data_IF_800061155788
#
_entry.id   IF_800061155788
#
_cell.length_a   1.000
_cell.length_b   1.000
_cell.length_c   1.000
_cell.angle_alpha   90.00
_cell.angle_beta   90.00
_cell.angle_gamma   90.00
#
_symmetry.space_group_name_H-M   'P 1'
#
loop_
_entity.id
_entity.type
_entity.pdbx_description
1 polymer ?
#
# COMPACT_ATOMS: atom_id res chain seq x y z
N UNK A 1 5.59 -1.46 29.83
CA UNK A 1 4.69 -2.36 29.59
C UNK A 1 5.40 -3.27 29.07
N UNK A 2 5.97 -3.42 27.73
CA UNK A 2 6.33 -4.88 27.37
C UNK A 2 7.68 -5.53 27.75
N UNK A 3 8.19 -4.48 29.19
CA UNK A 3 9.76 -5.20 30.14
C UNK A 3 8.63 -6.23 30.81
N UNK A 4 7.54 -6.29 31.14
CA UNK A 4 6.89 -7.41 31.82
C UNK A 4 6.37 -8.33 31.37
N UNK A 5 6.92 -8.64 30.08
CA UNK A 5 6.11 -9.47 29.08
C UNK A 5 7.66 -10.66 28.15
N UNK A 6 8.76 -9.82 28.63
CA UNK A 6 10.07 -10.13 27.98
C UNK A 6 10.52 -11.95 28.09
N UNK A 7 10.11 -12.08 29.18
CA UNK A 7 10.27 -13.69 29.61
C UNK A 7 9.08 -14.67 29.68
N UNK A 8 8.16 -13.57 29.21
CA UNK A 8 6.54 -14.99 29.44
C UNK A 8 6.49 -15.23 28.31
N UNK A 9 7.00 -14.69 26.79
CA UNK A 9 6.57 -15.39 25.59
C UNK A 9 7.88 -16.12 25.08
N UNK A 10 7.34 -16.72 23.96
CA UNK A 10 8.83 -17.86 23.38
C UNK A 10 8.94 -16.63 22.01
N UNK A 11 7.87 -16.22 21.15
CA UNK A 11 8.10 -15.34 20.03
C UNK A 11 7.69 -13.82 20.61
N UNK A 12 7.35 -12.85 19.74
CA UNK A 12 6.97 -11.41 19.58
C UNK A 12 6.32 -11.26 18.41
N UNK A 13 5.08 -11.60 17.54
CA UNK A 13 4.70 -11.04 16.72
C UNK A 13 4.33 -9.71 16.39
N UNK A 14 4.86 -8.76 16.10
CA UNK A 14 4.34 -6.91 15.74
C UNK A 14 4.48 -6.33 14.55
N UNK A 15 3.44 -5.95 14.25
CA UNK A 15 2.77 -5.28 13.21
C UNK A 15 3.08 -3.86 13.41
N UNK A 16 3.56 -3.30 12.91
CA UNK A 16 4.42 -1.68 14.28
C UNK A 16 3.72 -0.45 12.98
N UNK A 17 2.24 -0.40 12.71
CA UNK A 17 1.52 0.84 12.33
C UNK A 17 1.89 2.01 13.45
N UNK A 18 3.46 2.25 13.59
CA UNK A 18 3.34 3.93 13.78
C UNK A 18 3.69 4.53 12.83
N UNK A 19 3.63 5.98 13.13
CA UNK A 19 3.72 7.05 12.25
C UNK A 19 5.09 6.84 11.13
N UNK A 20 5.41 7.14 9.82
CA UNK A 20 6.74 7.05 9.42
C UNK A 20 7.88 8.29 9.39
N UNK A 21 7.58 9.31 10.48
CA UNK A 21 8.54 9.91 10.36
C UNK A 21 10.01 9.26 10.82
N UNK A 22 11.16 9.79 11.03
CA UNK A 22 12.19 9.28 11.40
C UNK A 22 12.58 8.85 12.97
N UNK A 23 12.02 10.13 13.92
CA UNK A 23 12.07 10.27 15.11
C UNK A 23 11.02 9.49 15.85
N UNK A 24 10.14 8.19 15.44
CA UNK A 24 9.00 7.81 15.42
C UNK A 24 9.33 6.40 15.75
N UNK A 25 9.99 6.43 14.12
CA UNK A 25 10.54 5.54 13.86
C UNK A 25 11.64 4.37 14.69
N UNK A 26 12.27 5.63 15.17
CA UNK A 26 13.84 5.35 16.06
C UNK A 26 13.64 4.98 17.39
N UNK A 27 12.45 6.08 17.80
CA UNK A 27 11.86 5.43 19.44
C UNK A 27 11.24 4.24 19.22
N UNK A 28 10.34 3.83 17.90
CA UNK A 28 9.90 1.80 18.08
C UNK A 28 10.89 1.31 17.93
N UNK A 29 12.46 1.28 17.27
CA UNK A 29 13.21 0.47 16.72
C UNK A 29 14.14 0.59 17.97
N UNK A 30 14.20 1.43 19.23
CA UNK A 30 14.69 1.25 20.42
C UNK A 30 13.61 0.45 21.52
N UNK A 31 12.61 0.26 21.04
CA UNK A 31 11.42 -0.29 21.69
C UNK A 31 11.74 -1.74 21.73
N UNK A 32 11.40 -1.77 20.20
CA UNK A 32 11.33 -3.08 20.00
C UNK A 32 13.10 -3.97 19.63
N UNK A 33 13.80 -3.20 20.03
CA UNK A 33 15.37 -3.97 20.31
C UNK A 33 15.20 -4.44 21.76
N UNK A 34 14.72 -4.29 22.33
CA UNK A 34 14.75 -4.55 24.09
C UNK A 34 14.05 -6.38 23.78
N UNK A 35 13.15 -6.65 22.73
CA UNK A 35 13.23 -7.92 22.40
C UNK A 35 14.36 -8.92 21.95
N UNK A 36 14.63 -9.87 22.66
CA UNK A 36 15.31 -10.92 21.77
C UNK A 36 15.68 -11.26 20.29
N UNK A 37 16.91 -10.62 19.56
CA UNK A 37 15.85 -10.80 17.86
C UNK A 37 15.54 -11.90 17.47
N UNK A 38 16.13 -13.05 17.93
CA UNK A 38 15.44 -14.69 18.03
C UNK A 38 14.28 -14.92 18.17
N UNK A 39 13.27 -14.08 19.12
CA UNK A 39 11.64 -14.09 19.62
C UNK A 39 11.12 -12.79 18.43
N UNK A 40 11.79 -12.14 18.03
CA UNK A 40 11.41 -11.24 17.48
C UNK A 40 11.02 -11.26 15.91
N UNK A 41 9.29 -11.12 15.60
CA UNK A 41 8.87 -10.94 14.09
C UNK A 41 8.59 -9.41 13.96
N UNK A 42 8.63 -8.74 13.01
CA UNK A 42 7.92 -7.87 12.08
C UNK A 42 7.10 -8.63 11.32
N UNK A 43 5.94 -8.01 11.65
CA UNK A 43 4.63 -8.10 10.48
C UNK A 43 4.12 -6.92 9.64
N UNK A 44 3.83 -7.00 8.61
CA UNK A 44 3.21 -6.13 7.63
C UNK A 44 4.21 -4.87 7.47
N UNK A 45 4.82 -4.74 8.17
CA UNK A 45 6.22 -3.21 8.43
C UNK A 45 7.62 -3.73 8.85
N UNK A 46 8.25 -3.48 8.09
CA UNK A 46 10.01 -3.32 8.56
C UNK A 46 10.24 -1.80 8.85
N UNK A 47 11.22 -1.93 10.08
CA UNK A 47 11.22 -0.59 10.36
C UNK A 47 12.41 -0.60 10.14
N UNK A 48 13.42 0.54 9.27
CA UNK A 48 14.70 0.64 8.75
C UNK A 48 15.93 0.97 9.80
N UNK A 49 14.97 1.13 10.93
CA UNK A 49 16.32 1.40 11.87
C UNK A 49 16.22 0.29 12.98
N UNK A 50 15.77 -0.75 12.99
CA UNK A 50 16.39 -1.96 13.46
C UNK A 50 17.27 -2.52 12.66
N UNK A 51 18.05 -3.30 13.67
CA UNK A 51 19.21 -4.13 13.79
C UNK A 51 19.41 -5.46 14.31
N UNK A 52 20.34 -6.12 13.89
CA UNK A 52 20.87 -7.29 14.22
C UNK A 52 19.67 -8.17 13.20
N UNK A 53 19.20 -9.64 13.39
CA UNK A 53 19.17 -10.79 12.95
C UNK A 53 17.53 -11.08 13.44
N UNK A 54 16.42 -10.49 13.01
CA UNK A 54 15.40 -10.71 13.28
C UNK A 54 14.23 -11.30 12.63
N UNK A 55 13.56 -11.70 12.38
CA UNK A 55 12.38 -12.15 11.42
C UNK A 55 11.50 -10.90 10.93
N UNK A 56 11.49 -10.81 9.16
CA UNK A 56 10.18 -9.59 9.19
C UNK A 56 9.35 -10.72 7.81
N UNK A 57 8.29 -10.56 7.80
CA UNK A 57 7.38 -10.15 6.62
C UNK A 57 6.97 -9.21 6.45
N UNK A 58 7.13 -8.23 5.48
CA UNK A 58 6.31 -7.02 5.22
C UNK A 58 6.27 -6.63 3.61
N UNK A 59 5.25 -6.13 3.70
CA UNK A 59 5.18 -5.09 2.05
C UNK A 59 6.01 -4.18 1.83
N UNK A 60 6.87 -4.51 0.88
CA UNK A 60 7.78 -3.59 -0.12
C UNK A 60 6.54 -2.73 -0.73
N UNK A 61 5.88 -1.42 -0.29
CA UNK A 61 4.62 -0.58 -1.35
C UNK A 61 5.42 0.43 -2.57
N UNK A 62 7.20 0.55 -2.62
CA UNK A 62 7.66 0.82 -3.88
C UNK A 62 7.69 -0.10 -4.59
N UNK A 63 8.13 -1.58 -4.24
CA UNK A 63 8.27 -2.21 -5.55
C UNK A 63 6.90 -3.13 -5.97
N UNK A 64 6.02 -3.19 -4.76
CA UNK A 64 4.47 -4.25 -4.91
C UNK A 64 3.94 -3.14 -6.03
N UNK A 65 4.12 -1.70 -5.78
CA UNK A 65 2.97 -0.74 -6.91
C UNK A 65 3.67 -0.58 -8.05
N UNK A 66 5.29 -1.07 -8.59
CA UNK A 66 6.15 -0.70 -9.95
C UNK A 66 5.66 -2.38 -10.11
N UNK A 67 5.18 -3.65 -9.65
CA UNK A 67 5.51 -4.46 -10.21
C UNK A 67 3.76 -4.79 -10.78
N UNK A 68 2.90 -3.90 -9.72
CA UNK A 68 1.39 -4.23 -10.33
C UNK A 68 1.10 -3.16 -11.56
N UNK A 69 1.78 -1.79 -11.71
CA UNK A 69 1.76 -1.39 -12.56
C UNK A 69 2.28 -1.56 -13.93
N UNK A 70 3.73 -2.76 -13.75
CA UNK A 70 4.11 -3.63 -14.94
C UNK A 70 3.45 -4.20 -15.95
N UNK A 71 2.11 -5.15 -14.89
CA UNK A 71 1.32 -6.06 -15.41
C UNK A 71 0.19 -5.73 -16.00
N UNK A 72 -0.14 -4.57 -15.63
CA UNK A 72 -0.85 -3.09 -16.84
C UNK A 72 -0.08 -2.49 -18.27
N UNK A 73 1.36 -2.46 -18.13
CA UNK A 73 1.92 -1.25 -19.33
C UNK A 73 1.55 -1.28 -20.66
N UNK A 74 1.03 -2.14 -20.87
CA UNK A 74 0.95 -2.56 -22.31
C UNK A 74 -0.68 -1.35 -22.50
N UNK A 75 -1.48 -1.37 -21.79
CA UNK A 75 -2.64 -0.44 -21.35
C UNK A 75 -2.74 0.45 -21.15
N UNK A 76 -1.28 0.90 -20.15
CA UNK A 76 -0.83 2.16 -19.50
C UNK A 76 -0.13 2.61 -20.65
N UNK A 77 0.53 2.61 -21.65
CA UNK A 77 1.47 3.23 -22.31
C UNK A 77 0.57 4.07 -23.53
N UNK A 78 -0.44 3.49 -23.60
CA UNK A 78 -1.92 4.38 -24.09
C UNK A 78 -2.48 5.61 -23.90
N UNK A 79 -2.66 5.89 -22.16
CA UNK A 79 -2.89 6.98 -21.92
C UNK A 79 -2.12 8.01 -21.60
N UNK A 80 -2.96 9.15 -21.71
CA UNK A 80 -2.80 10.89 -22.25
C UNK A 80 -1.88 10.45 -20.32
N UNK A 81 -2.26 10.08 -19.16
CA UNK A 81 -1.73 11.34 -18.03
C UNK A 81 -2.17 9.68 -17.05
N UNK A 82 -1.13 9.15 -15.89
CA UNK A 82 -1.73 8.51 -14.91
C UNK A 82 -1.70 9.25 -13.77
N UNK A 83 -3.20 9.64 -12.90
CA UNK A 83 -3.57 10.58 -12.10
C UNK A 83 -3.32 9.73 -10.80
N UNK A 84 -2.48 10.00 -9.74
CA UNK A 84 -2.54 9.48 -8.69
C UNK A 84 -2.79 10.18 -7.80
N UNK A 85 -4.20 9.37 -7.11
CA UNK A 85 -4.82 10.23 -5.72
C UNK A 85 -4.07 9.49 -4.41
N UNK A 86 -3.42 10.35 -3.79
CA UNK A 86 -3.57 9.94 -2.70
C UNK A 86 -3.27 11.12 -1.43
N UNK A 87 -4.08 10.59 -0.59
CA UNK A 87 -5.02 11.66 -0.02
C UNK A 87 -3.47 11.91 1.37
N UNK A 88 -3.71 13.24 2.13
CA UNK A 88 -2.87 13.49 2.86
C UNK A 88 -2.59 13.00 4.21
N UNK A 89 -3.91 12.32 4.51
CA UNK A 89 -3.98 11.74 5.49
C UNK A 89 -3.33 9.73 5.68
N UNK A 90 -2.86 9.34 4.17
CA UNK A 90 -1.83 8.14 3.68
C UNK A 90 -0.76 8.21 4.50
N UNK A 91 -0.56 6.78 5.51
CA UNK A 91 0.45 6.79 6.50
C UNK A 91 1.66 6.27 5.08
N UNK A 92 1.26 5.44 4.24
CA UNK A 92 2.46 5.26 3.21
C UNK A 92 2.34 5.45 1.72
N UNK A 93 1.59 6.31 1.75
CA UNK A 93 1.47 7.09 0.29
C UNK A 93 2.74 7.66 -0.68
N UNK A 94 3.48 8.59 0.65
CA UNK A 94 4.69 8.78 0.15
C UNK A 94 5.71 7.58 -0.62
N UNK A 95 5.42 6.25 -0.15
CA UNK A 95 6.48 5.26 -0.86
C UNK A 95 5.67 4.47 -1.99
N UNK A 96 4.58 4.63 -2.16
CA UNK A 96 3.38 4.06 -2.77
C UNK A 96 4.03 5.17 -4.68
N UNK A 97 3.70 6.61 -4.20
CA UNK A 97 3.98 7.73 -5.31
C UNK A 97 5.70 7.64 -5.52
N UNK A 98 6.67 7.21 -4.78
CA UNK A 98 7.90 7.09 -5.35
C UNK A 98 7.70 5.63 -6.02
N UNK A 99 7.09 4.57 -5.94
CA UNK A 99 7.22 3.53 -7.16
C UNK A 99 6.15 4.13 -8.02
N UNK A 100 5.17 4.34 -7.97
CA UNK A 100 4.38 4.86 -9.02
C UNK A 100 4.92 5.76 -10.43
N UNK A 101 5.99 7.13 -9.36
CA UNK A 101 6.52 8.05 -10.27
C UNK A 101 7.85 7.00 -10.93
N UNK A 102 8.51 6.23 -10.39
CA UNK A 102 9.63 4.98 -11.22
C UNK A 102 9.00 4.49 -12.34
N UNK A 103 7.74 4.07 -12.18
CA UNK A 103 7.35 3.38 -13.47
C UNK A 103 6.82 4.45 -14.39
N UNK A 104 6.47 5.40 -13.74
CA UNK A 104 5.94 6.21 -14.58
C UNK A 104 7.28 6.78 -16.01
N UNK A 105 8.27 7.24 -14.97
CA UNK A 105 9.48 7.16 -15.50
C UNK A 105 10.43 6.38 -16.59
N UNK A 106 10.39 5.57 -16.32
CA UNK A 106 10.54 4.09 -17.23
C UNK A 106 10.08 4.27 -17.96
N UNK A 107 8.32 4.34 -18.22
CA UNK A 107 7.80 3.75 -19.40
C UNK A 107 7.11 5.36 -19.94
N UNK A 108 7.93 6.04 -19.76
CA UNK A 108 7.72 7.66 -20.34
C UNK A 108 6.16 8.04 -20.29
N UNK A 109 5.76 7.26 -19.07
CA UNK A 109 4.02 7.92 -18.56
C UNK A 109 3.67 9.14 -18.53
N UNK A 110 3.30 10.37 -18.55
CA UNK A 110 3.26 11.33 -17.70
C UNK A 110 2.26 10.72 -16.48
N UNK A 111 2.77 11.50 -15.07
CA UNK A 111 2.09 11.27 -13.79
C UNK A 111 1.63 13.16 -13.82
N UNK A 112 0.77 13.00 -13.16
CA UNK A 112 -0.36 13.59 -12.19
C UNK A 112 -0.64 12.99 -10.95
N UNK A 113 -0.04 13.99 -9.66
CA UNK A 113 -0.21 13.90 -8.02
C UNK A 113 -1.02 14.69 -7.69
N UNK A 114 -2.51 13.84 -6.97
CA UNK A 114 -3.26 14.88 -6.51
C UNK A 114 -3.67 14.13 -5.15
N UNK A 115 -4.39 15.16 -4.30
CA UNK A 115 -4.67 14.92 -3.07
C UNK A 115 -6.61 14.76 -2.64
N UNK A 116 -6.81 14.88 -4.16
CA UNK A 116 -8.46 14.69 -4.05
C UNK A 116 -8.73 14.35 -5.59
N UNK A 117 -9.85 13.74 -5.38
CA UNK A 117 -10.21 13.65 -7.19
C UNK A 117 -11.08 14.73 -7.84
N UNK A 118 -10.49 15.38 -9.03
CA UNK A 118 -10.92 15.93 -9.94
C UNK A 118 -12.42 16.05 -9.94
N UNK A 119 -12.96 17.28 -9.99
CA UNK A 119 -14.44 17.24 -10.18
C UNK A 119 -14.64 17.13 -11.95
N UNK A 120 -13.58 17.75 -12.66
CA UNK A 120 -13.87 17.53 -14.31
C UNK A 120 -13.23 16.07 -14.79
N UNK A 121 -13.57 14.99 -14.57
CA UNK A 121 -12.95 13.98 -14.51
C UNK A 121 -13.41 13.81 -16.67
N UNK A 122 -12.61 13.14 -17.47
CA UNK A 122 -12.67 13.07 -18.91
C UNK A 122 -12.53 11.28 -19.02
N UNK A 123 -13.49 10.79 -20.29
CA UNK A 123 -13.00 9.56 -20.84
C UNK A 123 -11.79 9.73 -21.43
N UNK A 124 -11.14 8.19 -20.92
CA UNK A 124 -9.92 7.85 -21.28
C UNK A 124 -8.71 8.03 -20.10
N UNK A 125 -9.10 9.09 -18.92
CA UNK A 125 -8.38 9.28 -17.76
C UNK A 125 -8.29 7.66 -16.97
N UNK A 126 -6.76 7.52 -16.42
CA UNK A 126 -6.75 6.29 -15.69
C UNK A 126 -6.27 7.05 -14.08
N UNK A 127 -6.98 6.72 -12.95
CA UNK A 127 -6.78 6.88 -11.63
C UNK A 127 -6.01 5.81 -10.95
N UNK A 128 -4.90 6.12 -10.45
CA UNK A 128 -4.25 4.87 -9.12
C UNK A 128 -4.83 5.79 -7.68
N UNK A 129 -5.59 5.04 -6.68
CA UNK A 129 -6.28 5.40 -5.77
C UNK A 129 -5.62 4.43 -4.35
N UNK A 130 -4.45 5.40 -3.93
CA UNK A 130 -3.73 4.87 -2.66
C UNK A 130 -4.75 5.26 -1.45
N UNK A 131 -5.66 4.01 -0.77
CA UNK A 131 -6.48 4.74 0.24
C UNK A 131 -6.48 3.47 1.32
N UNK A 132 -6.43 3.84 2.88
CA UNK A 132 -6.60 3.42 4.29
C UNK A 132 -8.11 3.03 4.63
N UNK A 133 -8.90 3.49 3.56
CA UNK A 133 -10.27 3.89 3.96
C UNK A 133 -11.04 3.92 2.67
N UNK A 134 -11.03 3.11 1.88
CA UNK A 134 -11.84 3.04 0.51
C UNK A 134 -13.38 3.28 0.71
N UNK A 135 -14.40 3.39 1.49
CA UNK A 135 -15.53 3.56 1.25
C UNK A 135 -16.00 5.12 0.70
N UNK A 136 -15.13 5.98 1.62
CA UNK A 136 -15.84 7.56 1.00
C UNK A 136 -15.34 7.96 -0.07
N UNK A 137 -14.25 7.85 -0.31
CA UNK A 137 -13.06 8.05 -1.40
C UNK A 137 -14.38 7.41 -2.93
N UNK A 138 -14.18 6.35 -2.49
CA UNK A 138 -14.76 5.43 -3.67
C UNK A 138 -16.16 6.01 -4.26
N UNK A 139 -17.18 6.40 -2.43
CA UNK A 139 -18.40 7.11 -3.08
C UNK A 139 -18.22 8.41 -3.60
N UNK A 140 -17.50 9.26 -3.30
CA UNK A 140 -17.06 10.52 -4.06
C UNK A 140 -16.78 10.63 -5.25
N UNK A 141 -16.11 9.53 -5.89
CA UNK A 141 -15.58 9.12 -7.28
C UNK A 141 -16.56 8.84 -8.06
N UNK A 142 -17.45 7.62 -7.04
CA UNK A 142 -18.52 7.11 -8.01
C UNK A 142 -19.68 8.63 -8.63
N UNK A 143 -19.74 9.36 -7.27
CA UNK A 143 -20.85 10.32 -7.66
C UNK A 143 -20.22 11.58 -8.93
N UNK A 144 -18.89 11.61 -8.47
CA UNK A 144 -18.30 12.48 -9.85
C UNK A 144 -18.47 11.98 -11.32
N UNK A 145 -18.33 10.66 -11.14
CA UNK A 145 -17.98 9.60 -12.83
C UNK A 145 -19.78 10.05 -12.74
N UNK A 146 -20.88 9.95 -12.44
CA UNK A 146 -22.21 10.13 -12.71
C UNK A 146 -22.49 11.20 -13.05
N UNK A 147 -21.90 12.39 -12.41
CA UNK A 147 -22.56 13.82 -13.29
C UNK A 147 -21.78 14.17 -14.23
N UNK A 148 -20.79 13.52 -14.61
CA UNK A 148 -20.05 13.65 -15.35
C UNK A 148 -20.33 12.53 -17.11
N UNK A 149 -21.41 11.51 -16.46
CA UNK A 149 -21.53 10.36 -17.13
C UNK A 149 -20.76 9.47 -17.80
N UNK A 150 -19.64 8.96 -16.91
CA UNK A 150 -18.87 8.11 -17.06
C UNK A 150 -18.96 6.72 -16.14
N UNK A 151 -18.38 5.76 -16.56
CA UNK A 151 -18.10 4.37 -16.10
C UNK A 151 -17.17 3.82 -16.28
N UNK A 152 -16.74 3.53 -14.62
CA UNK A 152 -15.28 2.51 -14.43
C UNK A 152 -15.57 1.66 -15.42
N UNK A 153 -13.70 1.10 -15.48
CA UNK A 153 -13.63 0.46 -16.58
C UNK A 153 -14.04 0.33 -17.84
N UNK A 154 -14.86 1.43 -18.31
CA UNK A 154 -15.54 1.19 -19.38
C UNK A 154 -15.11 3.21 -20.34
N UNK A 155 -15.09 3.97 -19.43
CA UNK A 155 -14.89 5.23 -20.04
C UNK A 155 -13.28 5.37 -19.06
N UNK A 156 -13.33 5.19 -17.87
CA UNK A 156 -12.36 5.49 -17.24
C UNK A 156 -11.39 4.38 -16.32
N UNK A 157 -10.46 4.24 -16.73
CA UNK A 157 -9.52 3.18 -15.61
C UNK A 157 -9.39 3.85 -14.04
N UNK A 158 -9.47 2.77 -13.11
CA UNK A 158 -9.37 2.89 -11.69
C UNK A 158 -8.54 1.71 -11.30
N UNK A 159 -7.17 2.01 -10.66
CA UNK A 159 -6.45 1.36 -10.21
C UNK A 159 -6.61 1.38 -8.54
N UNK A 160 -7.11 0.44 -7.56
CA UNK A 160 -6.89 0.35 -5.88
C UNK A 160 -5.76 -0.54 -5.55
N UNK A 161 -4.85 0.88 -5.04
CA UNK A 161 -3.70 -0.08 -4.26
C UNK A 161 -4.22 -0.22 -2.54
N UNK A 162 -3.84 -1.49 -2.39
CA UNK A 162 -4.40 -2.13 -0.94
C UNK A 162 -5.55 -2.58 -0.86
N UNK A 163 -6.10 -3.03 -1.90
CA UNK A 163 -7.37 -3.82 -2.24
C UNK A 163 -8.03 -5.09 -0.95
N UNK A 164 -9.37 -4.90 -1.07
CA UNK A 164 -9.74 -5.14 -0.40
C UNK A 164 -11.19 -6.19 -0.80
N UNK A 165 -11.17 -7.59 -0.24
CA UNK A 165 -12.26 -8.42 -1.42
C UNK A 165 -13.15 -7.63 -1.62
N UNK A 166 -14.06 -7.08 -1.01
CA UNK A 166 -14.99 -6.22 -1.63
C UNK A 166 -14.46 -5.22 -2.53
N UNK A 167 -13.37 -4.86 -2.74
CA UNK A 167 -12.97 -4.58 -4.65
C UNK A 167 -13.92 -5.21 -5.74
N UNK A 168 -13.64 -6.47 -5.81
CA UNK A 168 -14.04 -6.96 -6.41
C UNK A 168 -15.36 -7.01 -7.13
N UNK A 169 -16.14 -5.87 -6.06
CA UNK A 169 -18.10 -6.05 -6.58
C UNK A 169 -18.09 -4.46 -6.45
N UNK A 170 -17.38 -4.07 -6.16
CA UNK A 170 -16.98 -2.26 -5.93
C UNK A 170 -17.35 -1.70 -7.12
N UNK A 171 -18.12 -1.21 -7.89
CA UNK A 171 -18.28 -0.44 -9.51
C UNK A 171 -17.98 -1.38 -10.48
N UNK A 172 -18.49 -2.74 -10.49
CA UNK A 172 -18.58 -3.18 -11.46
C UNK A 172 -17.14 -4.22 -11.34
N UNK A 173 -16.14 -3.87 -9.71
CA UNK A 173 -14.87 -4.98 -9.84
C UNK A 173 -13.49 -3.67 -10.45
N UNK A 174 -12.99 -3.77 -9.06
CA UNK A 174 -11.58 -2.61 -8.86
C UNK A 174 -10.69 -3.47 -10.01
N UNK A 175 -9.85 -2.61 -10.76
CA UNK A 175 -7.97 -3.13 -10.68
C UNK A 175 -7.70 -3.05 -9.27
N UNK A 176 -6.95 -4.00 -8.65
CA UNK A 176 -6.24 -4.00 -7.33
C UNK A 176 -4.57 -4.42 -7.59
N UNK A 177 -4.08 -3.93 -6.81
CA UNK A 177 -2.54 -3.93 -6.58
C UNK A 177 -2.86 -4.12 -5.07
N UNK A 178 -2.37 -5.49 -4.45
CA UNK A 178 -2.65 -5.65 -3.35
C UNK A 178 -1.83 -6.78 -2.85
N UNK A 179 -0.82 -6.51 -1.60
CA UNK A 179 -0.19 -7.75 -0.98
C UNK A 179 -1.02 -9.10 -0.63
N UNK A 180 -0.34 -10.36 -0.41
CA UNK A 180 -1.15 -11.90 -0.39
C UNK A 180 -0.42 -11.69 1.17
N UNK A 181 -1.93 -11.42 1.78
CA UNK A 181 -2.00 -11.39 3.47
C UNK A 181 -2.05 -12.92 3.68
N UNK A 182 -2.17 -13.41 3.13
CA UNK A 182 -2.45 -14.93 3.20
C UNK A 182 -1.04 -16.07 3.60
N UNK A 183 -0.54 -15.69 2.32
CA UNK A 183 0.94 -15.72 1.90
C UNK A 183 1.61 -15.20 3.01
N UNK A 184 1.68 -14.26 3.56
CA UNK A 184 2.24 -13.13 4.19
C UNK A 184 2.51 -14.20 5.62
N UNK A 185 0.89 -14.39 6.32
CA UNK A 185 0.69 -15.04 7.26
C UNK A 185 1.52 -16.56 7.44
N UNK A 186 1.26 -17.28 6.23
CA UNK A 186 1.87 -18.59 6.11
C UNK A 186 3.69 -18.32 6.15
N UNK A 187 3.73 -17.38 5.34
CA UNK A 187 5.28 -17.35 5.84
C UNK A 187 6.10 -17.02 7.49
N UNK A 188 5.23 -16.03 7.77
CA UNK A 188 5.34 -15.49 9.25
C UNK A 188 5.14 -16.93 10.07
N UNK A 189 3.84 -17.48 10.03
CA UNK A 189 3.93 -19.12 11.00
C UNK A 189 5.52 -19.91 10.47
N UNK A 190 5.99 -19.71 8.94
CA UNK A 190 6.75 -21.09 9.05
C UNK A 190 8.34 -20.51 9.49
N UNK A 191 8.80 -18.97 9.42
CA UNK A 191 9.94 -18.38 10.69
C UNK A 191 9.61 -18.97 12.04
N UNK A 192 8.18 -19.08 12.41
CA UNK A 192 8.08 -19.21 13.91
C UNK A 192 8.49 -20.41 13.80
N UNK A 193 7.89 -21.55 13.25
CA UNK A 193 8.11 -23.01 13.06
C UNK A 193 9.22 -23.47 13.35
N UNK A 194 9.89 -22.55 12.60
CA UNK A 194 11.68 -23.18 11.86
C UNK A 194 12.81 -23.25 13.13
N UNK A 195 12.33 -21.84 13.96
CA UNK A 195 13.55 -21.33 14.71
C UNK A 195 13.15 -22.18 16.06
#
# INVERSE_FOLDING_TARGET
YLDLYLDTYDYYVVSPHFSIDDQTQMRVAKLLGRVPNRKLLLLDHCNRFMSGQFGAVYQDFFTDVERGLEEAVDELRNIGCLNAVVLPTSRYGKWVLEGVGSFCARNHIPLRVMDSFPRNVKAGEVFLLQTGQLSNELAEFDEILKENNLTVGVDVGLIAYSGVPLDSVVLGGLTTISADFVKMGKHAAEMILSR
#
